data_IF_335967202678
#
_entry.id   IF_335967202678
#
_cell.length_a   1.000
_cell.length_b   1.000
_cell.length_c   1.000
_cell.angle_alpha   90.00
_cell.angle_beta   90.00
_cell.angle_gamma   90.00
#
_symmetry.space_group_name_H-M   'P 1'
#
loop_
_entity.id
_entity.type
_entity.pdbx_description
1 polymer ?
#
# COMPACT_ATOMS: atom_id res chain seq x y z
N UNK A 1 11.71 -13.75 2.60
CA UNK A 1 12.07 -12.44 1.54
C UNK A 1 11.78 -10.80 2.61
N UNK A 2 13.01 -10.38 1.90
CA UNK A 2 13.04 -9.14 2.43
C UNK A 2 11.15 -8.03 2.44
N UNK A 3 10.53 -7.68 3.16
CA UNK A 3 9.24 -6.80 3.15
C UNK A 3 9.76 -5.79 2.31
N UNK A 4 8.38 -5.30 1.41
CA UNK A 4 8.69 -3.81 0.81
C UNK A 4 7.54 -3.42 1.56
N UNK A 5 7.92 -2.07 1.95
CA UNK A 5 6.94 -0.82 2.19
C UNK A 5 6.97 0.44 1.79
N UNK A 6 5.91 1.06 1.72
CA UNK A 6 6.25 3.40 1.75
C UNK A 6 6.58 3.71 3.27
N UNK A 7 6.95 4.76 2.73
CA UNK A 7 7.33 5.52 3.59
C UNK A 7 5.80 6.33 4.28
N UNK A 8 4.92 6.74 3.16
CA UNK A 8 3.72 7.50 3.70
C UNK A 8 2.66 7.78 2.53
N UNK A 9 2.81 9.26 2.58
CA UNK A 9 2.69 10.04 1.38
C UNK A 9 2.47 9.69 -0.07
N UNK A 10 1.48 9.86 -1.12
CA UNK A 10 1.18 9.30 -1.97
C UNK A 10 0.32 10.13 -3.19
N UNK A 11 0.64 10.47 -4.15
CA UNK A 11 0.31 11.73 -5.09
C UNK A 11 -1.05 10.95 -5.86
N UNK A 12 -1.96 10.97 -5.14
CA UNK A 12 -3.09 11.05 -5.82
C UNK A 12 -4.05 12.43 -5.84
N UNK A 13 -4.47 12.69 -7.33
CA UNK A 13 -4.95 13.88 -7.84
C UNK A 13 -6.19 14.53 -7.41
N UNK A 14 -6.14 15.16 -6.96
CA UNK A 14 -7.75 15.93 -6.27
C UNK A 14 -8.06 16.98 -7.43
N UNK A 15 -9.32 16.58 -8.41
CA UNK A 15 -9.57 17.90 -9.12
C UNK A 15 -10.36 18.41 -8.99
N UNK A 16 -10.84 19.66 -8.90
CA UNK A 16 -11.71 20.88 -8.78
C UNK A 16 -13.02 20.24 -9.37
N UNK A 17 -13.20 19.01 -10.50
CA UNK A 17 -14.42 18.18 -10.65
C UNK A 17 -14.87 17.51 -9.19
N UNK A 18 -13.43 16.86 -8.79
CA UNK A 18 -13.79 16.26 -7.45
C UNK A 18 -14.40 17.03 -6.22
N UNK A 19 -14.00 18.25 -6.33
CA UNK A 19 -14.81 19.11 -5.06
C UNK A 19 -15.81 19.52 -5.34
N UNK A 20 -16.31 19.94 -6.67
CA UNK A 20 -17.92 20.16 -7.02
C UNK A 20 -18.67 18.86 -7.06
N UNK A 21 -17.76 17.53 -7.39
CA UNK A 21 -18.89 16.88 -7.13
C UNK A 21 -19.73 16.56 -6.18
N UNK A 22 -18.89 16.72 -4.83
CA UNK A 22 -19.04 16.77 -3.74
C UNK A 22 -19.69 17.73 -2.68
N UNK A 23 -19.47 18.43 -3.54
CA UNK A 23 -20.10 19.62 -2.85
C UNK A 23 -21.80 20.18 -3.59
N UNK A 24 -21.90 19.24 -4.57
CA UNK A 24 -23.36 18.79 -5.21
C UNK A 24 -23.55 17.61 -4.78
N UNK A 25 -23.39 16.65 -4.58
CA UNK A 25 -23.78 15.52 -3.69
C UNK A 25 -23.99 15.85 -2.25
N UNK A 26 -23.64 17.11 -1.48
CA UNK A 26 -23.66 17.11 -0.25
C UNK A 26 -22.44 16.26 0.55
N UNK A 27 -21.80 15.39 0.47
CA UNK A 27 -20.67 14.50 0.28
C UNK A 27 -20.08 15.25 1.77
N UNK A 28 -20.22 14.33 3.08
CA UNK A 28 -19.04 14.93 4.18
C UNK A 28 -17.72 14.84 3.84
N UNK A 29 -16.86 15.48 4.36
CA UNK A 29 -15.48 16.01 4.09
C UNK A 29 -14.46 14.44 4.38
N UNK A 30 -15.43 13.64 5.23
CA UNK A 30 -15.35 12.38 5.86
C UNK A 30 -15.36 11.38 4.82
N UNK A 31 -16.21 11.53 4.17
CA UNK A 31 -16.46 10.76 2.86
C UNK A 31 -15.75 11.15 1.59
N UNK A 32 -15.96 12.59 1.28
CA UNK A 32 -14.80 12.82 0.05
C UNK A 32 -13.60 12.27 0.01
N UNK A 33 -13.27 11.65 1.24
CA UNK A 33 -11.21 10.98 0.67
C UNK A 33 -11.26 9.95 0.52
N UNK A 34 -12.12 9.16 0.87
CA UNK A 34 -11.99 7.67 0.69
C UNK A 34 -12.24 6.92 -0.42
N UNK A 35 -12.85 7.67 -1.20
CA UNK A 35 -12.18 7.10 -2.71
C UNK A 35 -10.96 7.05 -2.98
N UNK A 36 -10.45 8.08 -2.81
CA UNK A 36 -8.76 8.85 -2.83
C UNK A 36 -7.82 8.06 -2.04
N UNK A 37 -8.20 7.38 -0.93
CA UNK A 37 -7.40 6.46 -0.14
C UNK A 37 -7.30 5.12 -0.50
N UNK A 38 -8.94 5.27 -1.23
CA UNK A 38 -9.12 3.19 -1.80
C UNK A 38 -8.04 3.38 -3.22
N UNK A 39 -8.27 4.68 -3.95
CA UNK A 39 -7.12 4.17 -4.67
C UNK A 39 -5.19 4.26 -4.53
N UNK A 40 -4.55 4.68 -3.43
CA UNK A 40 -3.90 4.86 -3.08
C UNK A 40 -3.59 3.31 -2.56
N UNK A 41 -4.22 2.88 -2.06
CA UNK A 41 -4.33 1.42 -1.26
C UNK A 41 -4.12 0.63 -2.56
N UNK A 42 -5.04 0.69 -3.31
CA UNK A 42 -4.89 -0.11 -4.67
C UNK A 42 -4.16 -0.11 -5.31
N UNK A 43 -3.13 1.00 -5.48
CA UNK A 43 -1.86 1.22 -6.79
C UNK A 43 -0.48 0.78 -5.58
N UNK A 44 -0.78 0.48 -4.35
CA UNK A 44 0.62 0.02 -3.41
C UNK A 44 0.02 -1.27 -3.39
N UNK A 45 -1.08 -2.01 -3.52
CA UNK A 45 -1.33 -3.49 -3.78
C UNK A 45 -0.69 -4.21 -5.01
N UNK A 46 -1.16 -3.09 -5.72
CA UNK A 46 -1.15 -3.46 -7.41
C UNK A 46 0.27 -3.80 -7.68
N UNK A 47 1.15 -2.71 -7.08
CA UNK A 47 2.85 -2.59 -7.00
C UNK A 47 3.16 -3.60 -6.60
N UNK A 48 2.47 -4.51 -5.25
CA UNK A 48 2.92 -5.53 -4.65
C UNK A 48 3.67 -5.20 -3.41
N UNK A 49 3.52 -3.99 -2.68
CA UNK A 49 4.29 -3.81 -1.55
C UNK A 49 3.08 -4.29 -0.38
N UNK A 50 4.16 -5.15 0.46
CA UNK A 50 3.92 -5.49 1.81
C UNK A 50 2.97 -5.54 3.08
N UNK A 51 3.57 -3.77 3.17
CA UNK A 51 3.09 -3.04 3.95
C UNK A 51 2.76 -1.62 3.46
N UNK A 52 1.55 -1.90 3.51
CA UNK A 52 0.50 -0.42 2.98
C UNK A 52 0.64 0.90 4.17
N UNK A 53 -0.21 1.94 3.15
CA UNK A 53 -0.12 3.31 4.05
C UNK A 53 -1.58 3.97 3.12
N UNK A 54 -2.15 4.77 4.20
CA UNK A 54 -3.62 5.61 3.57
C UNK A 54 -3.04 6.36 2.30
N UNK A 55 -1.95 6.59 2.21
CA UNK A 55 -1.34 7.22 1.19
C UNK A 55 -1.46 8.50 1.88
N UNK A 56 -2.05 9.40 3.25
CA UNK A 56 -1.83 10.20 3.59
C UNK A 56 -2.65 11.40 2.51
N UNK A 57 -3.52 11.12 2.24
CA UNK A 57 -4.28 11.84 0.99
C UNK A 57 -4.85 13.18 1.40
N UNK A 58 -5.30 13.37 2.31
CA UNK A 58 -5.99 14.50 2.87
C UNK A 58 -5.36 15.69 2.74
N UNK A 59 -4.62 15.70 3.09
CA UNK A 59 -3.52 17.22 3.34
C UNK A 59 -2.26 16.76 3.46
N UNK A 60 -1.38 17.69 3.80
CA UNK A 60 0.34 17.95 4.94
C UNK A 60 0.57 17.46 5.64
N UNK A 61 1.51 16.41 6.01
CA UNK A 61 1.85 15.52 7.29
C UNK A 61 1.04 16.55 8.21
N UNK A 62 1.89 18.38 8.04
CA UNK A 62 1.39 18.84 9.22
C UNK A 62 0.39 19.52 9.90
N UNK A 63 -0.52 19.70 8.71
CA UNK A 63 -1.74 20.18 8.71
C UNK A 63 -2.79 19.33 8.88
N UNK A 64 -2.68 17.84 8.85
CA UNK A 64 -3.32 16.52 9.09
C UNK A 64 -3.52 16.41 10.52
N UNK A 65 -2.21 16.79 11.65
CA UNK A 65 -2.43 16.95 12.67
C UNK A 65 -2.85 18.08 13.35
N UNK A 66 -2.69 19.20 12.91
CA UNK A 66 -2.51 20.54 13.55
C UNK A 66 -3.94 21.11 13.36
N UNK A 67 -4.80 20.77 12.30
CA UNK A 67 -6.01 20.63 12.58
C UNK A 67 -7.53 20.22 13.34
N UNK A 68 -6.78 19.28 13.31
CA UNK A 68 -7.59 18.17 15.08
C UNK A 68 -7.17 18.37 15.88
N UNK A 69 -6.36 19.22 16.04
CA UNK A 69 -5.86 19.13 17.64
C UNK A 69 -6.44 20.78 18.34
N UNK A 70 -7.10 20.48 19.60
CA UNK A 70 -7.50 21.43 20.17
C UNK A 70 -6.65 22.71 20.59
N UNK A 71 -6.37 23.90 20.32
CA UNK A 71 -5.43 24.63 20.85
C UNK A 71 -4.85 25.29 19.74
N UNK A 72 -5.07 24.89 18.59
CA UNK A 72 -4.38 25.60 17.56
C UNK A 72 -5.47 26.19 16.18
N UNK A 73 -4.94 27.21 16.19
CA UNK A 73 -5.64 28.08 15.12
C UNK A 73 -4.86 28.22 13.71
N UNK A 74 -5.48 27.97 12.67
CA UNK A 74 -4.56 27.93 11.14
C UNK A 74 -5.46 29.99 10.57
N UNK A 75 -4.09 30.46 10.58
CA UNK A 75 -4.45 31.71 9.96
C UNK A 75 -3.23 32.00 8.79
N UNK A 76 -4.21 32.18 7.66
CA UNK A 76 -3.19 32.05 6.34
C UNK A 76 -2.34 31.25 6.02
N UNK A 77 -2.38 30.18 6.39
CA UNK A 77 -1.58 28.85 6.34
C UNK A 77 -0.69 28.91 7.25
N UNK A 78 -0.41 29.66 8.40
CA UNK A 78 0.64 29.66 9.28
C UNK A 78 -0.25 29.45 10.75
N UNK A 79 0.29 28.45 11.49
CA UNK A 79 -0.59 27.74 13.03
C UNK A 79 -0.22 28.34 13.43
N UNK A 80 -0.79 28.88 14.26
CA UNK A 80 -0.87 29.45 16.01
C UNK A 80 -1.41 29.08 17.20
N UNK A 81 -0.62 28.59 17.93
CA UNK A 81 -0.54 27.91 19.49
C UNK A 81 -1.53 28.96 20.45
N UNK A 82 -2.94 29.17 20.48
CA UNK A 82 -3.89 30.02 21.06
C UNK A 82 -4.06 29.44 22.37
N UNK A 83 -3.96 28.40 22.72
CA UNK A 83 -4.44 27.99 23.75
C UNK A 83 -3.50 26.32 24.58
N UNK A 84 -3.42 25.89 25.61
CA UNK A 84 -2.69 24.55 25.76
C UNK A 84 -3.44 23.55 24.96
N UNK A 85 -2.56 22.58 24.33
CA UNK A 85 -2.91 21.63 23.88
C UNK A 85 -3.98 20.84 24.31
N UNK A 86 -4.83 20.12 23.59
CA UNK A 86 -5.99 18.76 24.37
C UNK A 86 -6.45 18.29 22.60
N UNK A 87 -6.28 16.55 23.14
CA UNK A 87 -6.51 15.77 22.16
C UNK A 87 -7.96 15.46 22.22
N UNK A 88 -8.99 15.47 21.11
CA UNK A 88 -10.23 15.75 21.25
C UNK A 88 -10.73 14.30 20.38
N UNK A 89 -10.29 13.91 19.69
CA UNK A 89 -10.77 12.60 19.11
C UNK A 89 -9.15 11.89 18.36
N UNK A 90 -9.48 10.62 18.14
CA UNK A 90 -8.03 10.10 16.99
C UNK A 90 -8.69 10.83 16.01
N UNK A 91 -7.22 11.11 15.36
CA UNK A 91 -6.79 11.88 14.13
C UNK A 91 -6.23 11.06 12.85
N UNK A 92 -6.21 9.63 12.73
CA UNK A 92 -6.08 9.08 11.55
C UNK A 92 -6.59 7.85 11.69
N UNK A 93 -7.64 7.05 12.51
CA UNK A 93 -7.98 6.18 12.81
C UNK A 93 -9.22 5.82 11.66
N UNK A 94 -9.93 6.81 11.74
CA UNK A 94 -10.80 6.53 10.23
C UNK A 94 -10.17 5.92 9.21
N UNK A 95 -9.27 6.64 9.00
CA UNK A 95 -8.54 6.32 7.21
C UNK A 95 -7.84 5.14 7.41
N UNK A 96 -7.78 4.76 8.67
CA UNK A 96 -7.06 3.34 8.45
C UNK A 96 -8.03 2.10 8.88
N UNK A 97 -8.63 2.25 9.63
CA UNK A 97 -10.23 1.11 9.63
C UNK A 97 -10.54 1.13 7.80
N UNK A 98 -10.78 2.23 7.07
CA UNK A 98 -11.36 2.24 5.93
C UNK A 98 -10.32 1.14 5.61
N UNK A 99 -8.59 1.87 5.29
CA UNK A 99 -8.03 1.23 4.57
C UNK A 99 -7.75 -0.03 4.78
N UNK A 100 -7.92 -0.68 6.26
CA UNK A 100 -7.66 -2.01 6.67
C UNK A 100 -8.91 -2.98 6.10
N UNK A 101 -10.01 -2.82 5.89
CA UNK A 101 -10.84 -3.39 5.51
C UNK A 101 -10.71 -3.66 3.80
N UNK A 102 -9.89 -3.19 3.19
CA UNK A 102 -9.87 -2.95 2.01
C UNK A 102 -8.38 -3.96 1.05
N UNK A 103 -7.58 -4.28 2.41
CA UNK A 103 -6.48 -5.18 1.89
C UNK A 103 -6.55 -6.62 2.42
N UNK A 104 -6.00 -7.39 1.36
CA UNK A 104 -5.54 -9.17 2.04
C UNK A 104 -5.31 -9.34 3.56
N UNK A 105 -5.73 -10.23 3.88
CA UNK A 105 -5.11 -10.98 4.94
C UNK A 105 -3.58 -11.04 5.18
N UNK A 106 -2.87 -11.09 3.72
CA UNK A 106 -1.78 -11.45 3.66
C UNK A 106 -0.72 -9.97 3.65
N UNK A 107 -1.36 -8.67 3.52
CA UNK A 107 -1.10 -7.24 3.31
C UNK A 107 -1.14 -6.80 5.00
N UNK A 108 0.35 -5.92 5.43
CA UNK A 108 0.03 -4.72 6.24
C UNK A 108 -0.18 -3.43 5.78
N UNK A 109 -0.71 -3.03 7.43
CA UNK A 109 -0.85 -1.68 6.80
C UNK A 109 -0.21 -1.15 7.89
N UNK A 110 0.62 0.49 8.13
CA UNK A 110 1.27 1.22 9.01
C UNK A 110 0.30 2.33 9.38
N UNK A 111 0.44 2.77 10.17
CA UNK A 111 0.02 4.03 11.35
C UNK A 111 1.38 5.15 11.01
N UNK A 112 1.00 6.06 10.93
CA UNK A 112 1.49 7.42 10.71
C UNK A 112 1.50 8.57 10.96
N UNK A 113 2.66 9.13 12.06
CA UNK A 113 2.47 10.51 13.11
C UNK A 113 3.24 11.54 12.26
N UNK A 114 3.02 12.54 12.13
CA UNK A 114 3.93 13.64 12.44
C UNK A 114 4.71 14.00 13.64
N UNK A 115 5.58 13.74 13.47
CA UNK A 115 6.36 13.79 14.80
C UNK A 115 6.73 15.10 15.90
N UNK A 116 6.63 14.95 17.17
CA UNK A 116 6.42 16.64 17.82
C UNK A 116 7.30 17.44 18.10
N UNK A 117 8.41 16.98 17.77
CA UNK A 117 9.32 17.93 17.41
C UNK A 117 9.09 18.76 15.97
N UNK A 118 8.78 17.64 15.13
CA UNK A 118 8.48 18.83 13.51
C UNK A 118 7.31 19.34 13.89
N UNK A 119 6.13 18.98 14.49
CA UNK A 119 5.10 19.58 14.73
C UNK A 119 4.88 20.92 15.68
N UNK A 120 6.12 20.98 16.46
CA UNK A 120 6.24 22.02 17.11
C UNK A 120 7.24 23.62 16.66
N UNK A 121 8.44 22.55 15.70
CA UNK A 121 8.46 23.76 15.13
C UNK A 121 8.25 24.71 13.72
N UNK A 122 6.80 23.75 13.52
CA UNK A 122 6.11 24.38 12.45
C UNK A 122 5.04 25.30 12.90
N UNK A 123 4.97 25.59 14.34
CA UNK A 123 3.73 26.11 15.30
C UNK A 123 4.37 27.25 15.44
N UNK A 124 3.44 28.84 16.04
CA UNK A 124 3.98 29.78 16.34
C UNK A 124 3.34 30.25 17.91
N UNK A 125 4.20 30.26 18.88
CA UNK A 125 3.91 30.26 20.17
C UNK A 125 3.01 31.61 20.58
N UNK A 126 1.63 32.05 21.22
CA UNK A 126 1.45 33.51 21.53
C UNK A 126 1.60 33.48 22.64
N UNK A 127 1.18 34.81 22.76
CA UNK A 127 0.98 35.11 24.95
C UNK A 127 0.05 34.42 25.18
N UNK A 128 -1.02 33.89 24.68
CA UNK A 128 -2.46 33.58 25.60
C UNK A 128 -1.88 31.83 25.66
N UNK A 129 -1.14 30.99 24.92
CA UNK A 129 -1.13 29.82 24.57
C UNK A 129 -0.17 28.74 25.65
N UNK A 130 0.07 29.72 26.73
CA UNK A 130 0.77 29.00 27.51
C UNK A 130 1.96 28.07 27.67
N UNK A 131 2.43 28.36 27.23
CA UNK A 131 3.89 27.65 26.27
C UNK A 131 5.09 28.98 26.93
N UNK A 132 6.06 28.85 27.47
CA UNK A 132 7.18 29.32 27.45
C UNK A 132 8.18 29.47 26.04
N UNK A 133 8.43 28.00 25.48
CA UNK A 133 9.36 27.58 24.59
C UNK A 133 8.97 26.78 23.71
N UNK A 134 9.46 26.19 22.65
CA UNK A 134 8.97 25.25 21.95
C UNK A 134 9.31 23.79 22.46
N UNK A 135 9.87 23.87 23.28
CA UNK A 135 10.53 22.29 24.08
C UNK A 135 9.14 21.97 25.01
N UNK A 136 8.97 22.67 25.85
CA UNK A 136 7.72 22.52 26.22
C UNK A 136 6.26 21.52 25.40
N UNK A 137 6.62 22.90 23.92
CA UNK A 137 5.31 22.51 23.60
C UNK A 137 5.07 21.47 22.71
N UNK A 138 6.71 21.21 22.16
CA UNK A 138 6.91 19.39 21.92
C UNK A 138 6.56 18.20 22.60
N UNK A 139 6.88 18.79 24.30
CA UNK A 139 6.59 17.72 25.21
C UNK A 139 5.01 17.90 25.27
N UNK A 140 3.84 18.70 24.86
CA UNK A 140 2.75 18.35 25.04
C UNK A 140 2.24 17.49 23.60
N UNK A 141 3.10 17.89 22.09
CA UNK A 141 2.55 16.78 21.09
C UNK A 141 2.66 15.31 21.68
N UNK A 142 4.15 15.64 21.97
CA UNK A 142 4.47 14.04 22.44
C UNK A 142 2.89 13.37 23.16
N UNK A 143 2.97 14.11 24.50
CA UNK A 143 1.75 13.57 24.76
C UNK A 143 0.38 13.06 24.10
N UNK A 144 -0.02 14.02 23.13
CA UNK A 144 -1.24 13.81 22.04
C UNK A 144 -0.63 13.05 21.29
N UNK A 145 0.34 12.92 20.71
CA UNK A 145 0.63 11.57 19.86
C UNK A 145 0.59 10.23 20.47
N UNK A 146 1.15 10.11 21.85
CA UNK A 146 1.00 8.37 22.34
C UNK A 146 -0.39 8.63 22.46
N UNK A 147 -1.51 9.58 22.94
CA UNK A 147 -2.88 8.96 22.46
C UNK A 147 -3.52 8.90 21.58
N UNK A 148 -2.77 9.39 20.08
CA UNK A 148 -3.40 8.55 19.07
C UNK A 148 -2.52 7.50 18.71
N UNK A 149 -1.26 7.28 18.94
CA UNK A 149 -0.86 5.77 18.99
C UNK A 149 -1.15 5.05 19.31
N UNK A 150 -1.67 5.51 20.51
CA UNK A 150 -3.07 4.37 21.48
C UNK A 150 -4.10 3.75 20.86
N UNK A 151 -4.52 4.63 20.72
CA UNK A 151 -5.87 5.05 19.70
C UNK A 151 -5.66 3.96 17.99
N UNK A 152 -4.95 4.35 17.43
CA UNK A 152 -4.60 3.31 16.04
C UNK A 152 -4.14 1.82 16.58
N UNK A 153 -3.36 1.66 17.44
CA UNK A 153 -2.06 0.63 17.54
C UNK A 153 -3.01 -0.98 16.69
N UNK A 154 -4.24 -0.88 17.48
CA UNK A 154 -5.03 -2.34 16.83
C UNK A 154 -5.24 -2.14 15.88
N UNK A 155 -5.45 -0.99 14.75
CA UNK A 155 -5.57 -1.31 13.65
C UNK A 155 -4.66 -1.25 13.04
N UNK A 156 -3.01 -1.41 12.93
CA UNK A 156 -2.03 -1.10 12.47
C UNK A 156 -1.29 -2.29 12.74
N UNK A 157 -0.16 -3.13 11.71
CA UNK A 157 0.73 -3.69 12.11
C UNK A 157 2.01 -3.02 12.52
N UNK A 158 2.15 -1.66 11.99
CA UNK A 158 3.04 -0.69 12.72
C UNK A 158 3.31 0.64 12.58
N UNK A 159 3.56 1.60 13.73
CA UNK A 159 3.48 3.07 13.57
C UNK A 159 4.76 3.45 13.27
N UNK A 160 4.86 3.80 12.59
CA UNK A 160 5.82 5.47 11.93
C UNK A 160 5.80 6.46 12.78
N UNK A 161 7.31 7.56 13.29
CA UNK A 161 7.53 8.59 13.45
C UNK A 161 8.27 9.35 12.65
N UNK A 162 7.44 10.19 12.01
CA UNK A 162 8.57 11.24 10.48
C UNK A 162 8.82 12.68 11.24
N UNK A 163 10.29 12.75 11.78
CA UNK A 163 10.68 13.74 12.54
C UNK A 163 11.62 14.34 11.52
N UNK A 164 11.55 14.76 9.81
CA UNK A 164 12.02 15.71 9.03
C UNK A 164 12.83 16.78 9.46
N UNK A 165 12.33 17.10 10.89
CA UNK A 165 13.32 18.66 11.07
C UNK A 165 15.00 17.99 12.12
N UNK A 166 14.49 16.48 12.58
CA UNK A 166 15.72 16.13 13.01
C UNK A 166 17.20 16.36 12.57
N UNK A 167 17.55 16.17 10.76
CA UNK A 167 18.40 16.16 10.08
C UNK A 167 18.42 18.16 9.87
N UNK A 168 17.53 18.71 10.01
CA UNK A 168 18.08 20.03 9.72
C UNK A 168 18.37 21.07 11.30
N UNK A 169 17.67 20.45 12.20
CA UNK A 169 18.01 20.69 13.59
C UNK A 169 17.89 19.77 14.48
N UNK A 170 18.82 19.02 14.90
CA UNK A 170 18.48 18.35 16.41
C UNK A 170 18.37 18.13 17.32
N UNK A 171 17.32 17.88 18.33
CA UNK A 171 17.48 18.22 19.58
C UNK A 171 17.22 17.51 20.19
N UNK A 172 18.11 17.71 21.27
CA UNK A 172 18.83 17.14 22.48
C UNK A 172 17.53 16.10 23.45
N UNK A 173 16.85 16.72 23.45
CA UNK A 173 15.32 16.43 24.08
C UNK A 173 14.84 15.34 23.05
N UNK A 174 15.10 15.05 21.97
CA UNK A 174 14.41 14.19 20.67
C UNK A 174 14.01 12.87 21.31
N UNK A 175 15.01 12.20 21.80
CA UNK A 175 14.66 10.85 22.31
C UNK A 175 13.92 10.82 23.52
N UNK A 176 13.84 11.67 24.41
CA UNK A 176 12.69 11.63 25.27
C UNK A 176 11.42 12.23 24.48
N UNK A 177 11.34 12.61 23.73
CA UNK A 177 9.84 12.80 23.13
C UNK A 177 9.10 11.70 22.34
N UNK A 178 10.34 10.66 21.90
CA UNK A 178 9.80 9.68 21.18
C UNK A 178 9.12 8.73 21.81
N UNK A 179 10.04 8.85 23.00
CA UNK A 179 9.95 7.43 24.31
C UNK A 179 8.29 7.84 24.54
N UNK A 180 8.15 9.39 24.75
CA UNK A 180 6.69 9.59 25.59
C UNK A 180 5.77 9.22 23.72
N UNK A 181 5.94 8.92 23.17
CA UNK A 181 4.72 8.80 21.95
C UNK A 181 5.07 7.31 22.59
N UNK A 182 6.23 6.25 22.18
CA UNK A 182 6.30 4.81 22.61
C UNK A 182 5.53 4.44 23.49
N UNK A 183 5.25 5.23 24.85
CA UNK A 183 4.80 4.49 26.02
C UNK A 183 3.60 3.72 25.72
N UNK A 184 3.63 2.36 26.37
CA UNK A 184 2.94 1.92 26.37
C UNK A 184 2.27 1.22 25.37
N UNK A 185 3.16 1.52 24.25
CA UNK A 185 2.74 1.06 22.38
C UNK A 185 3.42 -0.74 22.83
N UNK A 186 2.78 -1.39 22.13
CA UNK A 186 3.21 -3.03 21.85
C UNK A 186 3.77 -3.19 20.59
N UNK A 187 3.14 -2.64 19.59
CA UNK A 187 3.29 -2.53 17.70
C UNK A 187 4.80 -2.05 17.72
N UNK A 188 5.40 -2.65 16.67
CA UNK A 188 7.13 -2.02 16.57
C UNK A 188 6.56 -0.24 15.63
N UNK A 189 7.48 0.58 16.56
CA UNK A 189 8.02 1.93 16.07
C UNK A 189 9.02 2.11 15.07
N UNK A 190 8.35 2.52 13.74
CA UNK A 190 9.85 3.14 12.93
C UNK A 190 10.01 4.69 12.85
N UNK A 191 10.82 5.32 13.23
CA UNK A 191 11.15 6.47 12.86
C UNK A 191 11.91 7.16 11.79
N UNK A 192 11.35 7.65 11.68
CA UNK A 192 11.79 8.04 9.64
C UNK A 192 12.13 9.23 9.91
N UNK A 193 13.44 9.63 9.28
CA UNK A 193 13.65 10.90 9.25
C UNK A 193 14.26 11.42 7.47
N UNK A 194 13.88 12.24 6.82
CA UNK A 194 14.44 12.61 5.86
C UNK A 194 15.43 13.24 5.71
N UNK A 195 16.33 13.23 4.51
CA UNK A 195 17.44 13.89 4.27
C UNK A 195 18.77 13.30 4.75
N UNK A 196 20.11 14.20 5.01
CA UNK A 196 21.13 13.42 5.26
C UNK A 196 21.01 13.57 6.80
N UNK A 197 21.29 12.24 7.43
CA UNK A 197 21.16 11.66 8.48
C UNK A 197 22.37 11.53 9.38
N UNK A 198 23.40 11.44 8.26
CA UNK A 198 25.05 11.15 8.12
C UNK A 198 25.48 11.40 10.05
N UNK A 199 25.27 12.85 10.08
CA UNK A 199 25.84 13.21 11.39
C UNK A 199 25.07 13.09 12.65
N UNK A 200 24.09 12.65 12.47
CA UNK A 200 23.01 12.26 13.99
C UNK A 200 23.07 10.78 14.12
N UNK A 201 23.32 9.76 12.86
CA UNK A 201 22.75 8.76 12.64
C UNK A 201 23.37 7.85 14.47
N UNK A 202 24.28 7.63 14.90
CA UNK A 202 24.56 7.24 16.02
C UNK A 202 24.17 7.76 17.07
N UNK A 203 23.38 9.14 17.15
CA UNK A 203 22.37 9.44 18.35
C UNK A 203 21.16 8.53 18.56
N UNK A 204 20.27 8.69 16.40
CA UNK A 204 19.08 8.34 16.50
C UNK A 204 18.95 6.61 16.54
N UNK A 205 20.56 5.97 16.79
CA UNK A 205 20.31 4.41 17.21
C UNK A 205 20.27 3.90 19.04
N UNK A 206 20.11 5.58 19.67
CA UNK A 206 20.10 5.25 21.25
C UNK A 206 18.16 5.70 21.22
N UNK A 207 17.39 5.70 20.26
CA UNK A 207 16.20 5.97 20.32
C UNK A 207 15.80 5.02 20.58
N UNK A 208 14.71 4.45 21.44
CA UNK A 208 13.44 3.32 21.43
C UNK A 208 12.78 3.42 20.34
N UNK A 209 13.33 2.99 19.30
CA UNK A 209 12.12 2.52 18.13
C UNK A 209 12.75 1.25 17.49
N UNK A 210 12.08 0.32 17.21
CA UNK A 210 12.48 -0.79 16.09
C UNK A 210 12.74 -0.93 14.63
N UNK A 211 12.20 0.20 14.20
CA UNK A 211 12.98 0.73 13.06
C UNK A 211 13.65 2.16 12.72
N UNK A 212 14.88 1.53 12.09
CA UNK A 212 15.25 3.24 11.72
C UNK A 212 14.93 3.47 10.23
N UNK A 213 14.01 4.25 9.57
CA UNK A 213 13.95 4.16 8.18
C UNK A 213 14.71 6.14 7.57
N UNK A 214 15.29 5.32 6.65
CA UNK A 214 16.00 6.79 6.12
C UNK A 214 16.38 6.24 4.48
N UNK A 215 17.13 7.97 3.95
CA UNK A 215 17.49 8.00 2.49
C UNK A 215 18.87 7.16 2.28
N UNK A 216 18.45 6.45 1.15
CA UNK A 216 19.98 5.85 0.84
C UNK A 216 20.36 6.61 -0.64
N UNK A 217 19.04 6.36 -1.35
CA UNK A 217 19.38 6.76 -2.42
C UNK A 217 19.83 8.20 -2.83
N UNK A 218 19.28 9.10 -2.25
CA UNK A 218 19.46 10.96 -1.95
C UNK A 218 21.10 10.73 -1.52
N UNK A 219 21.19 10.04 -0.56
CA UNK A 219 22.59 10.02 0.52
C UNK A 219 23.15 8.66 0.73
N UNK A 220 23.76 8.40 -0.70
CA UNK A 220 24.60 7.37 -0.91
C UNK A 220 25.78 6.52 0.48
N UNK A 221 26.19 8.03 0.70
CA UNK A 221 27.46 7.87 1.65
C UNK A 221 26.63 7.21 3.13
N UNK A 222 25.75 7.36 3.37
CA UNK A 222 24.64 7.05 4.60
C UNK A 222 25.55 5.54 5.31
N UNK A 223 24.94 4.74 4.03
CA UNK A 223 25.78 3.22 4.33
C UNK A 223 26.85 2.68 4.62
N UNK A 224 28.18 3.97 4.28
CA UNK A 224 29.26 3.54 4.61
C UNK A 224 29.35 4.19 6.38
N UNK A 225 28.86 5.26 6.35
CA UNK A 225 28.98 5.99 7.83
C UNK A 225 28.08 4.90 8.47
N UNK A 226 26.63 4.04 8.78
CA UNK A 226 26.28 2.78 9.39
C UNK A 226 26.81 2.17 9.45
N UNK A 227 27.48 1.71 8.50
CA UNK A 227 28.23 0.26 8.30
C UNK A 227 29.41 0.39 9.81
N UNK A 228 29.63 1.43 10.49
CA UNK A 228 30.85 1.73 11.28
C UNK A 228 30.16 1.83 12.46
N UNK A 229 28.90 1.87 12.81
CA UNK A 229 28.19 2.16 13.85
C UNK A 229 27.43 0.54 14.41
N UNK A 230 27.22 0.44 15.83
CA UNK A 230 26.34 -0.98 16.12
C UNK A 230 25.12 -0.22 16.37
N UNK A 231 24.02 -0.89 15.93
CA UNK A 231 22.79 -0.52 16.07
C UNK A 231 21.91 -1.97 16.05
N UNK A 232 20.78 -2.33 16.61
CA UNK A 232 20.27 -3.46 16.65
C UNK A 232 18.59 -3.11 15.80
N UNK A 233 17.97 -1.88 15.85
CA UNK A 233 16.96 -1.91 15.26
C UNK A 233 17.27 -2.51 13.27
N UNK A 234 16.11 -2.78 12.81
CA UNK A 234 15.86 -2.64 11.67
C UNK A 234 15.91 -1.39 10.90
N UNK A 235 16.55 -1.47 9.49
CA UNK A 235 16.43 -0.44 8.48
C UNK A 235 15.93 -0.21 7.27
N UNK A 236 14.37 0.73 7.84
CA UNK A 236 14.01 1.16 6.69
C UNK A 236 14.59 1.30 5.15
N UNK A 237 15.20 0.96 4.46
CA UNK A 237 16.32 1.14 3.29
C UNK A 237 15.74 1.79 2.13
N UNK A 238 15.51 3.21 1.94
CA UNK A 238 15.14 4.12 1.15
C UNK A 238 15.80 3.67 -0.01
N UNK A 239 15.39 2.94 -0.78
CA UNK A 239 16.13 2.26 -2.19
C UNK A 239 15.58 2.71 -3.77
N UNK A 240 14.85 3.90 -4.05
CA UNK A 240 14.10 4.69 -4.44
C UNK A 240 13.91 5.86 -3.96
N UNK A 241 14.32 6.96 -5.07
CA UNK A 241 14.42 8.06 -4.95
C UNK A 241 13.11 9.03 -4.85
N UNK A 242 12.91 9.78 -4.17
CA UNK A 242 11.50 10.45 -3.64
C UNK A 242 11.52 11.99 -4.31
N UNK A 243 12.24 12.40 -4.95
CA UNK A 243 12.66 13.71 -5.16
C UNK A 243 12.14 13.91 -6.38
N UNK A 244 12.61 12.98 -7.42
CA UNK A 244 12.83 13.46 -9.01
C UNK A 244 11.81 12.47 -9.54
N UNK A 245 11.57 13.27 -10.71
CA UNK A 245 10.74 11.80 -12.01
C UNK A 245 11.62 10.93 -12.52
N UNK A 246 12.90 10.75 -12.15
CA UNK A 246 13.73 9.63 -12.86
C UNK A 246 13.04 8.13 -12.42
N UNK A 247 13.19 7.37 -13.50
CA UNK A 247 12.44 5.79 -12.68
C UNK A 247 13.57 5.15 -12.85
N UNK A 248 14.01 4.71 -11.69
CA UNK A 248 14.96 3.53 -11.49
C UNK A 248 14.85 2.40 -12.12
N UNK A 249 15.96 1.66 -12.67
CA UNK A 249 15.46 0.60 -13.39
C UNK A 249 15.54 -0.92 -11.85
N UNK A 250 15.27 -1.85 -12.49
CA UNK A 250 14.83 -3.31 -11.82
C UNK A 250 16.50 -2.71 -11.66
N UNK A 251 17.78 -3.51 -12.20
CA UNK A 251 18.68 -3.75 -12.73
C UNK A 251 19.45 -2.74 -11.23
N UNK A 252 19.42 -1.32 -11.49
CA UNK A 252 19.73 0.08 -10.26
C UNK A 252 19.76 -0.43 -8.90
N UNK A 253 17.98 -0.66 -8.57
CA UNK A 253 17.58 -1.07 -7.64
C UNK A 253 18.20 -2.52 -6.75
N UNK A 254 18.10 -3.76 -7.77
CA UNK A 254 18.92 -4.78 -7.15
C UNK A 254 20.35 -4.75 -6.76
N UNK A 255 21.24 -3.70 -7.43
CA UNK A 255 22.26 -3.34 -6.71
C UNK A 255 22.44 -2.66 -5.69
N UNK A 256 21.21 -1.68 -4.95
CA UNK A 256 21.28 -1.32 -3.86
C UNK A 256 21.16 -2.62 -3.16
N UNK A 257 20.10 -2.86 -3.49
CA UNK A 257 19.35 -4.11 -2.44
C UNK A 257 20.56 -4.87 -1.68
N UNK A 258 21.47 -5.50 -2.96
CA UNK A 258 22.84 -6.53 -2.37
C UNK A 258 23.23 -5.49 -1.96
N UNK A 259 23.86 -4.14 -1.63
CA UNK A 259 24.81 -3.54 -1.18
C UNK A 259 24.64 -3.45 0.16
N UNK A 260 22.45 -3.15 0.30
CA UNK A 260 22.14 -2.92 1.88
C UNK A 260 22.39 -4.68 2.67
N UNK A 261 22.25 -5.54 2.01
CA UNK A 261 22.39 -7.13 2.71
C UNK A 261 23.16 -6.85 2.66
N UNK A 262 24.59 -6.94 2.38
CA UNK A 262 26.33 -6.76 2.51
C UNK A 262 26.31 -6.18 3.82
N UNK A 263 25.84 -5.06 3.86
CA UNK A 263 25.87 -3.89 4.96
C UNK A 263 25.52 -4.89 6.52
N UNK A 264 24.10 -5.00 6.10
CA UNK A 264 23.26 -4.90 7.59
C UNK A 264 22.54 -6.21 7.58
N UNK A 265 22.74 -7.16 6.57
CA UNK A 265 21.89 -8.50 6.87
C UNK A 265 20.35 -8.37 5.98
N UNK A 266 19.97 -9.66 5.38
CA UNK A 266 18.99 -9.23 5.31
C UNK A 266 17.41 -9.61 6.12
N UNK A 267 17.84 -9.79 7.21
CA UNK A 267 16.62 -10.21 8.46
C UNK A 267 16.05 -8.43 9.01
N UNK A 268 17.41 -7.77 8.68
CA UNK A 268 17.81 -6.08 9.46
C UNK A 268 16.53 -5.03 7.92
N UNK A 269 16.53 -5.73 7.25
CA UNK A 269 15.93 -4.47 6.25
C UNK A 269 14.69 -4.44 5.70
N UNK A 270 13.97 -3.56 5.79
CA UNK A 270 12.50 -3.06 4.90
C UNK A 270 12.84 -1.91 3.96
N UNK A 271 12.51 -2.69 2.01
CA UNK A 271 12.54 -2.11 1.35
C UNK A 271 11.26 -1.14 1.26
N UNK A 272 12.05 0.58 0.80
CA UNK A 272 11.00 0.98 0.59
C UNK A 272 11.46 2.63 -0.49
N UNK A 273 10.79 3.59 -0.84
CA UNK A 273 11.38 4.77 -1.22
C UNK A 273 12.28 5.84 -0.34
N UNK A 274 13.12 6.37 -0.16
CA UNK A 274 13.50 7.48 0.16
C UNK A 274 12.71 8.43 1.12
N UNK A 275 11.48 8.91 0.87
CA UNK A 275 10.62 10.05 1.22
C UNK A 275 9.40 9.63 1.16
N UNK A 276 8.54 10.31 1.34
CA UNK A 276 7.02 10.33 0.84
C UNK A 276 6.73 10.41 -0.75
N UNK A 277 5.78 9.69 -0.92
CA UNK A 277 6.00 10.23 -2.68
C UNK A 277 4.81 11.41 -3.30
N UNK A 278 4.24 11.87 -2.20
CA UNK A 278 3.49 12.63 -2.74
C UNK A 278 4.16 13.72 -3.55
N UNK A 279 5.85 14.53 -2.83
CA UNK A 279 6.12 15.36 -4.06
C UNK A 279 6.45 15.24 -5.35
N UNK A 280 6.14 14.32 -5.48
CA UNK A 280 6.50 13.67 -7.20
C UNK A 280 5.59 14.26 -8.21
N UNK A 281 3.84 14.68 -7.63
CA UNK A 281 3.55 15.02 -7.80
C UNK A 281 2.17 14.02 -9.14
N UNK A 282 2.85 13.01 -9.04
CA UNK A 282 2.68 12.13 -10.73
C UNK A 282 2.58 10.85 -9.88
N UNK A 283 1.28 10.72 -9.91
CA UNK A 283 0.62 9.42 -9.82
C UNK A 283 1.25 8.05 -10.48
N UNK A 284 1.56 8.31 -11.78
CA UNK A 284 2.02 7.17 -12.29
C UNK A 284 3.76 7.32 -12.18
N UNK A 285 4.55 8.05 -11.93
CA UNK A 285 5.69 7.70 -11.91
C UNK A 285 5.57 7.12 -10.30
N UNK A 286 5.28 7.79 -9.26
CA UNK A 286 4.92 7.06 -7.97
C UNK A 286 4.74 5.57 -8.22
N UNK A 287 4.12 4.93 -8.76
CA UNK A 287 3.31 3.81 -8.89
C UNK A 287 4.57 2.98 -9.78
N UNK A 288 5.26 3.66 -10.93
CA UNK A 288 6.21 2.88 -11.37
C UNK A 288 7.46 2.50 -10.76
N UNK A 289 7.77 3.59 -9.90
CA UNK A 289 9.06 3.83 -8.66
C UNK A 289 8.53 2.11 -7.82
N UNK A 290 7.03 1.76 -7.32
CA UNK A 290 7.17 0.80 -6.22
C UNK A 290 7.33 -0.33 -7.27
N UNK A 291 6.70 -0.32 -8.32
CA UNK A 291 6.43 -1.43 -9.13
C UNK A 291 8.20 -2.10 -9.67
N UNK A 292 8.69 -1.29 -9.50
CA UNK A 292 9.78 -1.26 -10.17
C UNK A 292 11.07 -2.12 -9.04
N UNK A 293 10.45 -1.05 -7.37
CA UNK A 293 11.02 -1.80 -6.51
C UNK A 293 10.73 -3.13 -5.57
N UNK A 294 9.72 -3.67 -6.10
CA UNK A 294 8.80 -5.10 -5.97
C UNK A 294 9.73 -5.78 -6.65
N UNK A 295 9.51 -5.51 -8.36
CA UNK A 295 10.24 -6.20 -9.27
C UNK A 295 11.73 -6.69 -8.75
N UNK A 296 12.58 -5.60 -8.13
CA UNK A 296 13.69 -5.86 -7.70
C UNK A 296 13.80 -6.56 -6.98
N UNK A 297 13.13 -6.34 -5.61
CA UNK A 297 13.34 -7.60 -5.09
C UNK A 297 13.18 -8.93 -5.05
N UNK A 298 12.06 -9.19 -6.28
CA UNK A 298 11.63 -10.37 -6.63
C UNK A 298 12.72 -10.83 -7.40
N UNK A 299 13.46 -10.21 -8.28
CA UNK A 299 14.31 -10.41 -8.99
C UNK A 299 15.89 -10.76 -8.62
N UNK A 300 16.33 -10.41 -6.96
CA UNK A 300 17.11 -10.64 -6.39
C UNK A 300 17.01 -12.02 -5.08
N UNK A 301 15.18 -12.65 -5.48
CA UNK A 301 15.52 -13.92 -4.96
C UNK A 301 14.81 -14.84 -6.32
N UNK A 302 15.16 -14.68 -7.16
CA UNK A 302 15.46 -15.09 -8.40
C UNK A 302 13.99 -15.67 -8.79
N UNK A 303 12.76 -15.12 -8.44
CA UNK A 303 11.32 -14.82 -8.49
C UNK A 303 10.87 -14.41 -9.94
N UNK A 304 10.96 -15.37 -11.27
CA UNK A 304 10.21 -15.55 -12.15
C UNK A 304 9.19 -14.82 -12.84
N UNK A 305 8.87 -12.95 -12.68
CA UNK A 305 7.67 -12.70 -13.10
C UNK A 305 7.38 -13.21 -14.92
N UNK A 306 6.58 -13.63 -14.93
CA UNK A 306 5.89 -14.10 -16.45
C UNK A 306 4.62 -12.74 -16.31
N UNK A 307 4.74 -12.21 -17.42
CA UNK A 307 3.79 -11.30 -18.21
C UNK A 307 3.17 -12.40 -19.42
N UNK A 308 1.66 -12.52 -18.28
CA UNK A 308 0.82 -13.30 -19.79
C UNK A 308 1.05 -12.78 -21.12
N UNK A 309 0.69 -13.61 -21.43
CA UNK A 309 0.51 -13.01 -23.36
C UNK A 309 -0.45 -13.85 -23.84
N UNK A 310 -2.05 -13.25 -23.92
CA UNK A 310 -3.13 -13.60 -24.75
C UNK A 310 -2.86 -14.71 -26.52
N UNK A 311 -2.52 -15.68 -26.02
CA UNK A 311 -1.82 -16.75 -27.63
C UNK A 311 -4.21 -17.00 -28.23
N UNK A 312 -3.79 -16.61 -29.16
CA UNK A 312 -4.73 -17.51 -29.98
C UNK A 312 -5.18 -18.65 -30.34
N UNK A 313 -5.79 -19.46 -29.81
CA UNK A 313 -5.80 -21.12 -29.77
C UNK A 313 -5.58 -21.36 -31.92
N UNK A 314 -5.48 -22.12 -32.31
CA UNK A 314 -5.06 -23.17 -33.57
C UNK A 314 -5.99 -24.08 -32.98
N UNK A 315 -6.01 -25.11 -34.14
CA UNK A 315 -6.98 -26.53 -34.48
C UNK A 315 -6.08 -27.36 -34.06
N UNK A 316 -4.76 -27.36 -33.97
CA UNK A 316 -3.40 -27.87 -33.32
C UNK A 316 -3.27 -27.96 -31.52
N UNK A 317 -4.10 -26.76 -31.13
CA UNK A 317 -4.03 -26.71 -29.70
C UNK A 317 -5.11 -26.96 -29.14
N UNK A 318 -6.44 -27.55 -29.86
CA UNK A 318 -7.77 -28.46 -29.46
C UNK A 318 -7.17 -29.92 -28.88
N UNK A 319 -8.29 -30.02 -28.00
CA UNK A 319 -7.70 -31.48 -27.13
C UNK A 319 -8.73 -32.39 -28.24
N UNK A 320 -8.25 -33.71 -28.51
CA UNK A 320 -8.38 -34.43 -28.82
C UNK A 320 -9.87 -35.19 -28.86
N UNK A 321 -10.51 -34.89 -27.61
CA UNK A 321 -11.40 -35.96 -27.02
C UNK A 321 -12.41 -35.24 -27.49
N UNK A 322 -12.61 -34.28 -28.32
CA UNK A 322 -14.37 -33.72 -28.74
C UNK A 322 -14.29 -31.95 -28.25
N UNK A 323 -15.29 -31.73 -28.26
CA UNK A 323 -15.90 -30.69 -28.06
C UNK A 323 -17.19 -30.08 -27.29
N UNK A 324 -17.45 -29.37 -26.46
CA UNK A 324 -18.17 -28.76 -25.68
C UNK A 324 -19.23 -27.64 -26.13
N UNK A 325 -20.53 -27.61 -25.77
CA UNK A 325 -21.17 -26.70 -25.81
C UNK A 325 -21.68 -25.97 -24.37
N UNK A 326 -21.98 -24.95 -24.27
CA UNK A 326 -22.25 -24.50 -23.29
C UNK A 326 -23.85 -23.40 -23.52
N UNK A 327 -24.86 -23.97 -22.81
CA UNK A 327 -25.69 -23.30 -22.90
C UNK A 327 -26.58 -22.73 -21.57
N UNK A 328 -27.37 -21.87 -21.35
CA UNK A 328 -28.41 -21.46 -20.37
C UNK A 328 -29.47 -22.01 -20.46
N UNK A 329 -29.76 -22.74 -19.43
CA UNK A 329 -30.87 -22.98 -19.24
C UNK A 329 -31.54 -22.10 -18.14
N UNK A 330 -32.11 -21.11 -18.93
CA UNK A 330 -32.91 -19.40 -18.15
C UNK A 330 -34.42 -20.26 -16.96
N UNK A 331 -34.77 -21.09 -17.37
CA UNK A 331 -36.07 -22.01 -16.84
C UNK A 331 -35.76 -22.31 -15.19
N UNK A 332 -34.50 -23.14 -15.47
CA UNK A 332 -34.17 -23.98 -14.17
C UNK A 332 -32.86 -22.89 -13.15
N UNK A 333 -32.88 -21.43 -13.76
CA UNK A 333 -31.41 -20.86 -13.42
C UNK A 333 -30.32 -21.65 -13.75
N UNK A 334 -29.76 -22.63 -14.37
CA UNK A 334 -28.54 -23.39 -14.67
C UNK A 334 -28.07 -23.42 -15.84
N UNK A 335 -26.83 -23.54 -15.96
CA UNK A 335 -25.87 -23.93 -17.37
C UNK A 335 -25.98 -25.57 -17.47
N UNK A 336 -26.28 -25.49 -18.65
CA UNK A 336 -26.18 -27.12 -19.28
C UNK A 336 -25.26 -26.89 -20.17
N UNK A 337 -24.02 -28.22 -19.84
CA UNK A 337 -22.61 -28.15 -20.66
C UNK A 337 -23.19 -29.87 -21.34
N UNK A 338 -23.14 -29.92 -22.55
CA UNK A 338 -23.07 -30.79 -23.80
C UNK A 338 -21.52 -31.24 -23.82
N UNK A 339 -20.82 -32.61 -24.07
CA UNK A 339 -19.91 -33.32 -24.21
C UNK A 339 -19.61 -33.57 -25.73
N UNK A 340 -19.29 -33.61 -27.27
CA UNK A 340 -19.27 -34.42 -27.93
C UNK A 340 -18.20 -34.62 -28.29
N UNK A 341 -17.88 -36.31 -29.22
CA UNK A 341 -16.57 -36.42 -29.63
C UNK A 341 -16.64 -35.55 -31.07
N UNK A 342 -15.62 -35.70 -32.28
CA UNK A 342 -15.16 -34.90 -33.16
C UNK A 342 -16.47 -36.21 -34.28
N UNK A 343 -16.83 -37.38 -33.60
CA UNK A 343 -18.02 -37.95 -34.57
C UNK A 343 -19.41 -36.92 -34.69
N UNK A 344 -19.44 -35.78 -33.57
CA UNK A 344 -20.73 -35.33 -33.75
C UNK A 344 -21.36 -36.40 -32.18
N UNK A 345 -21.37 -37.54 -31.64
CA UNK A 345 -22.09 -38.20 -30.67
C UNK A 345 -21.56 -37.73 -29.80
N UNK A 346 -23.12 -36.94 -28.73
CA UNK A 346 -23.10 -36.90 -27.43
C UNK A 346 -22.74 -37.73 -26.23
N UNK A 347 -21.48 -37.15 -25.52
CA UNK A 347 -20.63 -38.34 -24.95
C UNK A 347 -21.10 -37.96 -23.36
N UNK A 348 -22.05 -36.56 -23.13
CA UNK A 348 -22.33 -36.41 -21.59
C UNK A 348 -22.54 -34.93 -21.54
N UNK A 349 -24.18 -35.06 -20.67
CA UNK A 349 -24.69 -33.66 -20.26
C UNK A 349 -24.29 -33.35 -18.73
N UNK A 350 -23.79 -32.30 -18.47
CA UNK A 350 -23.57 -31.55 -16.99
C UNK A 350 -24.73 -30.55 -16.75
N UNK A 351 -25.07 -30.67 -15.68
CA UNK A 351 -25.90 -29.69 -14.87
C UNK A 351 -25.24 -29.02 -13.81
N UNK A 352 -25.48 -27.28 -13.76
CA UNK A 352 -24.70 -26.76 -12.45
C UNK A 352 -25.15 -25.65 -12.17
N UNK A 353 -25.23 -24.57 -11.45
CA UNK A 353 -25.70 -23.24 -11.11
C UNK A 353 -24.23 -22.56 -10.86
N UNK A 354 -23.14 -23.21 -11.31
CA UNK A 354 -21.98 -22.33 -10.96
C UNK A 354 -20.62 -22.58 -12.03
N UNK A 355 -20.07 -22.01 -12.17
CA UNK A 355 -18.95 -22.41 -13.31
C UNK A 355 -17.89 -23.13 -12.66
N UNK A 356 -17.76 -23.48 -11.37
CA UNK A 356 -16.97 -24.63 -10.61
C UNK A 356 -17.05 -25.46 -10.03
N UNK A 357 -18.50 -25.93 -10.00
CA UNK A 357 -19.03 -27.48 -9.65
C UNK A 357 -18.90 -28.27 -11.38
N UNK A 358 -19.43 -27.50 -12.09
CA UNK A 358 -19.36 -28.10 -13.48
C UNK A 358 -18.32 -28.34 -14.09
N UNK A 359 -17.34 -27.15 -13.93
CA UNK A 359 -15.41 -27.50 -14.28
C UNK A 359 -15.06 -28.89 -13.36
N UNK A 360 -15.20 -28.99 -12.26
CA UNK A 360 -14.93 -29.98 -11.25
C UNK A 360 -15.61 -31.63 -11.63
N UNK A 361 -16.85 -31.79 -12.55
CA UNK A 361 -17.29 -32.58 -13.25
C UNK A 361 -16.61 -32.90 -14.42
N UNK A 362 -16.30 -31.83 -15.32
CA UNK A 362 -15.49 -32.37 -16.65
C UNK A 362 -14.05 -32.88 -15.85
N UNK A 363 -13.30 -32.53 -14.71
CA UNK A 363 -12.42 -33.17 -14.55
C UNK A 363 -12.57 -34.70 -13.77
N UNK A 364 -13.46 -34.67 -13.12
CA UNK A 364 -13.90 -35.99 -12.16
C UNK A 364 -14.30 -36.78 -13.65
N UNK A 365 -14.94 -37.01 -14.37
CA UNK A 365 -15.91 -37.66 -15.15
C UNK A 365 -14.55 -37.71 -16.54
N UNK A 366 -13.24 -37.08 -16.45
CA UNK A 366 -11.92 -36.96 -17.49
C UNK A 366 -12.64 -36.85 -18.75
N UNK A 367 -13.86 -35.99 -19.11
CA UNK A 367 -13.55 -35.37 -20.11
C UNK A 367 -12.89 -34.23 -21.28
N UNK A 368 -11.71 -34.52 -20.65
CA UNK A 368 -10.73 -33.24 -21.49
C UNK A 368 -9.20 -34.91 -20.95
N UNK A 369 -8.05 -34.70 -22.13
CA UNK A 369 -7.46 -34.93 -21.64
C UNK A 369 -6.24 -34.74 -20.89
N UNK A 370 -5.22 -35.42 -20.25
CA UNK A 370 -4.51 -35.06 -19.06
C UNK A 370 -3.13 -33.96 -19.99
N UNK A 371 -2.81 -34.04 -21.46
CA UNK A 371 -2.00 -33.47 -21.87
C UNK A 371 -1.88 -32.02 -22.28
N UNK A 372 -0.95 -31.19 -22.77
CA UNK A 372 -0.83 -29.96 -23.01
C UNK A 372 -2.12 -29.43 -23.25
N UNK A 373 -3.08 -29.91 -24.62
CA UNK A 373 -4.08 -29.56 -25.33
C UNK A 373 -5.21 -29.98 -24.43
N UNK A 374 -5.92 -30.76 -23.07
CA UNK A 374 -6.54 -30.92 -22.91
C UNK A 374 -6.72 -29.81 -21.29
N UNK A 375 -5.08 -29.67 -20.91
CA UNK A 375 -5.71 -28.52 -19.85
C UNK A 375 -5.69 -27.44 -20.80
N UNK A 376 -5.44 -27.09 -21.94
CA UNK A 376 -5.24 -25.53 -22.34
C UNK A 376 -7.21 -26.06 -22.62
N UNK A 377 -8.09 -26.48 -23.49
CA UNK A 377 -9.22 -27.14 -23.62
C UNK A 377 -9.77 -26.58 -22.04
N UNK A 378 -9.63 -27.54 -20.58
CA UNK A 378 -10.23 -27.24 -19.64
C UNK A 378 -9.97 -25.97 -19.19
N UNK A 379 -8.78 -24.76 -19.67
CA UNK A 379 -8.94 -23.57 -19.36
C UNK A 379 -9.92 -22.90 -19.93
N UNK A 380 -9.82 -23.39 -21.57
CA UNK A 380 -11.13 -22.41 -22.28
C UNK A 380 -12.54 -22.57 -21.59
N UNK A 381 -12.81 -23.93 -21.52
CA UNK A 381 -14.15 -24.24 -20.99
C UNK A 381 -13.92 -23.56 -19.65
N UNK A 382 -13.14 -23.29 -18.69
CA UNK A 382 -13.75 -22.69 -17.46
C UNK A 382 -13.56 -21.19 -17.94
N UNK A 383 -13.01 -20.44 -19.00
CA UNK A 383 -13.51 -19.15 -19.21
C UNK A 383 -14.84 -19.29 -19.85
N UNK A 384 -15.84 -19.96 -20.68
CA UNK A 384 -17.01 -19.75 -20.89
C UNK A 384 -17.76 -20.04 -20.11
N UNK A 385 -17.45 -20.89 -19.39
CA UNK A 385 -18.36 -21.59 -17.78
C UNK A 385 -18.66 -19.86 -17.00
N UNK A 386 -17.34 -19.55 -16.90
CA UNK A 386 -17.45 -17.99 -16.58
C UNK A 386 -18.37 -16.91 -16.28
N UNK A 387 -18.59 -16.79 -17.66
CA UNK A 387 -19.10 -16.30 -18.85
C UNK A 387 -20.45 -16.35 -18.80
N UNK A 388 -20.91 -17.82 -18.67
CA UNK A 388 -22.39 -18.17 -18.56
C UNK A 388 -22.95 -18.09 -17.33
N UNK A 389 -22.16 -18.27 -16.52
CA UNK A 389 -22.20 -17.68 -14.97
C UNK A 389 -22.78 -16.51 -14.56
N UNK A 390 -21.71 -15.55 -15.43
CA UNK A 390 -21.98 -14.20 -15.05
C UNK A 390 -23.20 -13.83 -15.71
N UNK A 391 -23.45 -14.42 -17.22
CA UNK A 391 -24.79 -13.51 -17.55
C UNK A 391 -26.19 -14.27 -17.43
N UNK A 392 -25.59 -15.63 -16.52
CA UNK A 392 -26.90 -16.02 -15.79
C UNK A 392 -27.32 -15.65 -14.13
N UNK A 393 -26.26 -15.14 -13.89
CA UNK A 393 -26.47 -14.11 -12.54
C UNK A 393 -27.31 -12.89 -12.85
N UNK A 394 -26.91 -12.48 -13.97
CA UNK A 394 -26.98 -10.93 -14.41
C UNK A 394 -28.21 -10.62 -15.43
N UNK A 395 -29.21 -11.87 -15.70
CA UNK A 395 -29.70 -11.83 -16.74
C UNK A 395 -29.63 -11.20 -18.11
N UNK A 396 -28.05 -12.03 -18.15
CA UNK A 396 -27.57 -11.56 -19.54
C UNK A 396 -27.58 -12.30 -20.80
N UNK A 397 -27.66 -11.91 -21.75
CA UNK A 397 -27.41 -12.88 -23.04
C UNK A 397 -26.38 -13.64 -23.26
N UNK A 398 -26.13 -15.05 -23.26
CA UNK A 398 -24.66 -15.95 -23.72
C UNK A 398 -24.78 -16.60 -24.71
N UNK A 399 -23.64 -16.14 -25.59
CA UNK A 399 -23.62 -16.88 -26.56
C UNK A 399 -21.75 -17.19 -26.59
N UNK A 400 -21.40 -18.54 -26.58
CA UNK A 400 -20.40 -19.74 -26.73
C UNK A 400 -19.25 -18.10 -27.81
N UNK A 401 -18.05 -18.33 -27.28
CA UNK A 401 -16.60 -17.95 -27.85
C UNK A 401 -17.34 -16.18 -28.39
N UNK A 402 -18.60 -15.55 -27.97
CA UNK A 402 -18.57 -14.43 -28.22
C UNK A 402 -18.43 -13.66 -26.32
N UNK A 403 -17.61 -12.22 -26.82
CA UNK A 403 -18.07 -11.15 -25.66
C UNK A 403 -18.99 -10.77 -25.19
N UNK A 404 -18.96 -11.12 -24.07
CA UNK A 404 -20.20 -11.04 -22.52
C UNK A 404 -20.93 -9.31 -23.36
N UNK A 405 -21.34 -9.07 -23.69
CA UNK A 405 -22.28 -7.42 -22.91
C UNK A 405 -22.78 -7.17 -21.97
N UNK A 406 -21.97 -6.40 -20.82
CA UNK A 406 -22.23 -6.04 -19.84
C UNK A 406 -22.72 -4.53 -19.89
N UNK A 407 -24.15 -4.36 -20.12
CA UNK A 407 -24.85 -2.94 -20.57
C UNK A 407 -24.36 -1.70 -19.44
#
# INVERSE_FOLDING_TARGET
MIETSVVGSYPIPITIKHIRNAQENKTSWSEFFLPHIKKAVEDQLSAGIDIISTGQVRTDMISEFTRRISGIKEIKGEKYIISKLKFVKPITLYDLVYAKNLIPKNKKIKGILTGPYTLSKTCKITRDSGYKNIEELAFDFAEILNKEAKAIEYEVDNIQIDEPMFSIEYPEYGKKLISIVRKEIKKPIALHVCGDVSKIFEKLTKYQVDILDHEFVANPELINQISKTGFSQKIGYGCVNSYDGRIESVEEIVKNIEKAVKVFGEDKIILDPDCGLFGLGLRKIAYQKLENMVKARNKFYGINTIKAKKKKLTDKDWDKKGYFYILLDKQNKQIRVENYDYNHILQKIIYGDNAEAILNSVLKFKLTNEDQNGKRHYGYIATELQKAETALRNNLDYIQDRKLKIS
#
